data_IF_642949286689
#
_entry.id   IF_642949286689
#
_cell.length_a   1.000
_cell.length_b   1.000
_cell.length_c   1.000
_cell.angle_alpha   90.00
_cell.angle_beta   90.00
_cell.angle_gamma   90.00
#
_symmetry.space_group_name_H-M   'P 1'
#
loop_
_entity.id
_entity.type
_entity.pdbx_description
1 polymer ?
#
# COMPACT_ATOMS: atom_id res chain seq x y z
N UNK A 1 30.69 -33.32 -17.09
CA UNK A 1 31.07 -33.15 -15.73
C UNK A 1 31.16 -31.50 -15.43
N UNK A 2 32.64 -31.42 -16.06
CA UNK A 2 33.03 -29.71 -16.06
C UNK A 2 32.45 -28.79 -16.40
N UNK A 3 31.79 -28.71 -17.20
CA UNK A 3 30.99 -28.03 -18.45
C UNK A 3 29.50 -27.25 -17.24
N UNK A 4 28.96 -28.46 -16.86
CA UNK A 4 28.04 -28.25 -15.74
C UNK A 4 28.27 -27.93 -14.62
N UNK A 5 28.68 -28.19 -14.34
CA UNK A 5 29.79 -27.26 -13.11
C UNK A 5 29.40 -25.76 -13.21
N UNK A 6 30.46 -25.76 -14.04
CA UNK A 6 30.22 -24.15 -14.86
C UNK A 6 29.42 -23.27 -14.88
N UNK A 7 28.29 -24.18 -15.40
CA UNK A 7 26.77 -23.40 -16.07
C UNK A 7 26.22 -23.31 -14.79
N UNK A 8 26.29 -23.97 -13.33
CA UNK A 8 25.58 -24.65 -12.00
C UNK A 8 26.01 -23.14 -11.52
N UNK A 9 27.14 -22.64 -11.58
CA UNK A 9 28.03 -21.72 -10.38
C UNK A 9 28.11 -20.15 -11.48
N UNK A 10 27.53 -19.99 -12.37
CA UNK A 10 27.16 -18.85 -13.14
C UNK A 10 25.99 -18.68 -13.09
N UNK A 11 24.61 -19.79 -13.18
CA UNK A 11 23.56 -19.32 -12.72
C UNK A 11 23.51 -19.19 -11.43
N UNK A 12 24.48 -19.50 -10.71
CA UNK A 12 23.70 -19.49 -8.82
C UNK A 12 24.46 -17.87 -8.79
N UNK A 13 25.17 -17.82 -9.62
CA UNK A 13 26.17 -15.82 -9.45
C UNK A 13 25.07 -14.93 -9.98
N UNK A 14 24.50 -15.24 -11.45
CA UNK A 14 23.54 -14.73 -11.75
C UNK A 14 22.15 -14.65 -11.09
N UNK A 15 21.43 -15.56 -10.33
CA UNK A 15 19.89 -15.11 -9.86
C UNK A 15 20.45 -14.41 -8.65
N UNK A 16 21.33 -13.71 -8.25
CA UNK A 16 21.53 -12.44 -7.05
C UNK A 16 20.81 -12.47 -6.02
N UNK A 17 20.92 -13.70 -5.51
CA UNK A 17 19.29 -13.96 -4.71
C UNK A 17 20.05 -13.39 -3.29
N UNK A 18 20.00 -12.49 -2.55
CA UNK A 18 20.53 -12.25 -1.12
C UNK A 18 20.09 -12.49 -0.20
N UNK A 19 19.98 -12.84 0.92
CA UNK A 19 18.93 -13.18 1.97
C UNK A 19 19.13 -11.86 2.85
N UNK A 20 18.20 -11.02 3.11
CA UNK A 20 17.84 -9.94 3.63
C UNK A 20 17.29 -9.88 4.97
N UNK A 21 16.81 -11.21 5.55
CA UNK A 21 15.76 -11.75 6.45
C UNK A 21 16.26 -10.67 7.83
N UNK A 22 17.29 -10.76 7.62
CA UNK A 22 18.11 -10.06 9.18
C UNK A 22 18.28 -8.45 9.02
N UNK A 23 18.36 -8.04 7.86
CA UNK A 23 18.10 -6.29 7.93
C UNK A 23 16.63 -6.36 8.44
N UNK A 24 15.48 -6.97 7.53
CA UNK A 24 14.15 -6.56 7.37
C UNK A 24 13.58 -6.91 8.98
N UNK A 25 14.24 -7.95 9.69
CA UNK A 25 14.36 -8.25 11.55
C UNK A 25 14.43 -7.09 12.01
N UNK A 26 15.94 -6.75 11.87
CA UNK A 26 16.58 -5.21 12.48
C UNK A 26 15.55 -4.12 12.34
N UNK A 27 15.43 -3.32 11.35
CA UNK A 27 14.20 -2.41 10.85
C UNK A 27 12.67 -2.65 11.45
N UNK A 28 12.33 -3.84 11.56
CA UNK A 28 10.88 -4.28 11.75
C UNK A 28 10.60 -3.91 12.97
N UNK A 29 11.79 -3.75 14.22
CA UNK A 29 11.21 -3.08 15.19
C UNK A 29 10.91 -1.95 15.40
N UNK A 30 10.82 -0.92 14.49
CA UNK A 30 10.64 0.12 14.63
C UNK A 30 9.32 0.23 14.19
N UNK A 31 8.86 -0.59 13.15
CA UNK A 31 7.40 -0.81 12.71
C UNK A 31 6.50 -1.13 13.93
N UNK A 32 6.83 -2.05 14.49
CA UNK A 32 6.43 -3.25 15.85
C UNK A 32 5.91 -1.74 17.03
N UNK A 33 6.95 -1.01 17.17
CA UNK A 33 7.32 -0.42 18.37
C UNK A 33 6.79 1.11 18.00
N UNK A 34 6.20 1.23 16.93
CA UNK A 34 5.41 2.47 16.67
C UNK A 34 6.61 3.89 15.91
N UNK A 35 7.90 3.62 16.52
CA UNK A 35 8.81 4.81 16.09
C UNK A 35 8.67 4.75 14.87
N UNK A 36 8.45 4.22 13.84
CA UNK A 36 8.65 4.35 12.33
C UNK A 36 7.12 4.26 11.52
N UNK A 37 6.25 5.26 11.49
CA UNK A 37 4.82 5.69 11.19
C UNK A 37 4.85 6.60 10.16
N UNK A 38 5.39 6.54 8.90
CA UNK A 38 5.15 7.21 7.99
C UNK A 38 3.80 8.11 7.91
N UNK A 39 3.64 9.26 6.92
CA UNK A 39 1.98 9.49 6.37
C UNK A 39 2.18 8.71 5.31
N UNK A 40 0.91 7.80 4.95
CA UNK A 40 0.33 7.30 3.91
C UNK A 40 -0.66 7.95 3.49
N UNK A 41 -0.79 8.17 2.00
CA UNK A 41 -2.10 8.88 1.72
C UNK A 41 -2.76 7.29 0.77
N UNK A 42 -4.00 7.25 1.12
CA UNK A 42 -4.85 6.50 -0.08
C UNK A 42 -5.64 7.08 -0.62
N UNK A 43 -5.75 7.02 -2.26
CA UNK A 43 -6.45 7.08 -3.10
C UNK A 43 -7.12 6.32 -3.63
N UNK A 44 -8.48 6.85 -3.90
CA UNK A 44 -9.48 5.95 -4.39
C UNK A 44 -10.32 6.90 -5.34
N UNK A 45 -9.58 6.65 -6.91
CA UNK A 45 -9.99 6.63 -8.39
C UNK A 45 -11.67 6.31 -8.57
N UNK A 46 -12.47 6.58 -8.98
CA UNK A 46 -13.67 6.24 -9.38
C UNK A 46 -14.13 7.27 -10.40
N UNK A 47 -14.73 6.70 -11.10
CA UNK A 47 -15.58 6.50 -12.58
C UNK A 47 -16.97 6.65 -12.72
N UNK A 48 -18.20 7.59 -12.36
CA UNK A 48 -19.44 6.80 -12.01
C UNK A 48 -19.71 5.97 -11.96
N UNK A 49 -18.80 5.60 -10.35
CA UNK A 49 -19.68 4.27 -8.91
C UNK A 49 -20.41 4.75 -8.08
N UNK A 50 -21.57 3.89 -7.87
CA UNK A 50 -22.89 3.95 -7.25
C UNK A 50 -22.07 4.56 -5.79
N UNK A 51 -22.74 5.96 -4.78
CA UNK A 51 -22.16 6.57 -3.71
C UNK A 51 -22.15 5.49 -2.39
N UNK A 52 -23.12 4.24 -2.44
CA UNK A 52 -22.76 3.35 -1.76
C UNK A 52 -21.52 2.25 -1.85
N UNK A 53 -21.00 2.30 -2.86
CA UNK A 53 -19.78 1.87 -3.15
C UNK A 53 -18.64 2.09 -2.68
N UNK A 54 -18.57 3.54 -2.80
CA UNK A 54 -17.87 4.36 -2.96
C UNK A 54 -17.48 4.86 -0.74
N UNK A 55 -18.75 4.78 -0.37
CA UNK A 55 -18.89 5.01 1.12
C UNK A 55 -18.47 3.45 1.63
N UNK A 56 -18.42 2.40 1.18
CA UNK A 56 -18.07 0.71 1.98
C UNK A 56 -16.63 0.88 1.86
N UNK A 57 -16.01 1.65 0.51
CA UNK A 57 -14.71 1.85 0.28
C UNK A 57 -13.87 2.60 0.95
N UNK A 58 -14.83 3.40 1.21
CA UNK A 58 -13.82 4.80 2.22
C UNK A 58 -13.72 4.04 3.92
N UNK A 59 -14.93 3.76 3.76
CA UNK A 59 -15.18 2.96 5.77
C UNK A 59 -14.32 1.39 5.50
N UNK A 60 -14.01 1.15 4.81
CA UNK A 60 -13.05 0.04 4.75
C UNK A 60 -11.49 0.75 4.68
N UNK A 61 -10.96 1.52 3.79
CA UNK A 61 -10.25 2.53 4.08
C UNK A 61 -9.95 3.39 5.84
N UNK A 62 -10.76 3.78 6.13
CA UNK A 62 -10.70 4.21 7.76
C UNK A 62 -10.76 3.48 8.60
N UNK A 63 -11.27 2.09 8.31
CA UNK A 63 -11.01 0.64 9.23
C UNK A 63 -9.62 -0.07 9.37
N UNK A 64 -8.23 0.21 8.24
CA UNK A 64 -7.44 0.05 8.54
C UNK A 64 -6.42 0.45 9.71
N UNK A 65 -5.68 -0.47 10.28
CA UNK A 65 -5.07 -0.50 11.21
C UNK A 65 -3.52 -0.14 11.04
N UNK A 66 -3.59 1.74 10.11
CA UNK A 66 -2.41 2.14 10.49
C UNK A 66 -2.73 3.89 11.11
N UNK A 67 -2.59 4.17 12.01
CA UNK A 67 -2.69 5.55 12.55
C UNK A 67 -2.68 6.84 11.54
N UNK A 68 -1.48 6.97 11.00
CA UNK A 68 -0.80 8.11 10.16
C UNK A 68 -1.33 8.07 8.88
N UNK A 69 -2.34 8.25 8.22
CA UNK A 69 -2.94 7.85 7.16
C UNK A 69 -4.07 9.04 6.77
N UNK A 70 -4.02 9.53 5.23
CA UNK A 70 -5.07 10.18 4.72
C UNK A 70 -5.69 9.67 3.71
N UNK A 71 -7.02 10.12 3.46
CA UNK A 71 -7.89 9.41 2.62
C UNK A 71 -8.38 10.58 1.14
N UNK A 72 -8.01 9.86 0.27
CA UNK A 72 -8.58 11.06 -1.16
C UNK A 72 -9.33 10.04 -1.90
N UNK A 73 -10.82 11.08 -2.38
CA UNK A 73 -11.64 10.52 -3.37
C UNK A 73 -11.62 11.12 -4.93
N UNK A 74 -11.00 10.62 -5.81
CA UNK A 74 -10.33 11.02 -7.12
C UNK A 74 -12.18 10.90 -7.98
N UNK A 75 -12.95 11.83 -8.04
CA UNK A 75 -14.19 11.98 -9.03
C UNK A 75 -13.90 12.31 -9.91
N UNK A 76 -13.78 11.76 -11.29
CA UNK A 76 -13.24 12.36 -12.35
C UNK A 76 -14.49 13.69 -12.80
N UNK A 77 -15.74 12.80 -12.32
CA UNK A 77 -17.14 13.39 -12.86
C UNK A 77 -17.32 14.84 -12.16
N UNK A 78 -16.71 15.15 -10.99
CA UNK A 78 -17.12 16.14 -10.26
C UNK A 78 -18.59 16.07 -9.41
N UNK A 79 -18.83 14.58 -9.06
CA UNK A 79 -20.48 14.79 -8.76
C UNK A 79 -20.62 15.26 -6.83
N UNK A 80 -21.52 16.03 -6.90
CA UNK A 80 -21.57 16.96 -5.86
C UNK A 80 -21.72 15.67 -4.38
N UNK A 81 -22.66 14.48 -4.59
CA UNK A 81 -22.87 13.43 -3.66
C UNK A 81 -21.56 12.78 -3.23
N UNK A 82 -20.21 12.97 -4.18
CA UNK A 82 -19.44 12.13 -4.16
C UNK A 82 -18.40 13.46 -2.90
N UNK A 83 -18.51 14.27 -3.06
CA UNK A 83 -18.12 15.79 -2.20
C UNK A 83 -18.60 15.52 -1.02
N UNK A 84 -20.15 15.74 -0.74
CA UNK A 84 -20.64 15.40 0.75
C UNK A 84 -20.50 13.93 1.23
N UNK A 85 -20.41 12.65 0.69
CA UNK A 85 -20.17 12.23 1.03
C UNK A 85 -18.97 12.15 1.39
N UNK A 86 -17.60 12.94 0.90
CA UNK A 86 -16.05 12.78 1.35
C UNK A 86 -16.10 13.95 2.53
N UNK A 87 -16.71 14.64 3.05
CA UNK A 87 -16.96 15.74 3.79
C UNK A 87 -17.40 15.14 4.91
N UNK A 88 -18.99 14.17 4.73
CA UNK A 88 -19.41 13.55 5.68
C UNK A 88 -18.75 12.39 6.19
N UNK A 89 -17.85 11.66 5.56
CA UNK A 89 -16.87 10.97 6.47
C UNK A 89 -15.48 11.25 6.50
N UNK A 90 -15.12 12.57 6.52
CA UNK A 90 -14.02 13.25 6.65
C UNK A 90 -12.81 12.42 6.13
N UNK A 91 -12.63 12.63 4.35
CA UNK A 91 -11.81 12.07 3.56
C UNK A 91 -11.97 13.74 2.61
N UNK A 92 -10.61 13.35 1.86
CA UNK A 92 -10.33 15.02 0.61
C UNK A 92 -10.86 14.38 -0.56
#
# INVERSE_FOLDING_TARGET
>A
MLALSNGIIQLVLMLRIRDRKREADQVAQAVLDGSYAPSVDVLIPTYNEPVFILKRTIMGCQAMEYGNKKIYVLDDTHRAEVQELAAALGCE
#
